data_IF_112212244824
#
_entry.id   IF_112212244824
#
_cell.length_a   1.000
_cell.length_b   1.000
_cell.length_c   1.000
_cell.angle_alpha   90.00
_cell.angle_beta   90.00
_cell.angle_gamma   90.00
#
_symmetry.space_group_name_H-M   'P 1'
#
loop_
_entity.id
_entity.type
_entity.pdbx_description
1 polymer ?
#
# COMPACT_ATOMS: atom_id res chain seq x y z
N UNK A 1 -2.03 5.12 9.54
CA UNK A 1 -1.85 4.19 9.93
C UNK A 1 -0.23 3.58 10.54
N UNK A 2 -0.16 2.96 11.77
CA UNK A 2 1.56 2.66 12.39
C UNK A 2 1.89 1.78 11.63
N UNK A 3 3.21 1.60 10.52
CA UNK A 3 3.70 0.79 9.66
C UNK A 3 4.84 0.85 9.81
N UNK A 4 6.11 1.37 11.10
CA UNK A 4 7.04 1.25 11.27
C UNK A 4 7.66 -0.30 12.04
N UNK A 5 7.59 -0.69 12.12
CA UNK A 5 7.30 -2.47 12.67
C UNK A 5 7.25 -3.45 11.29
N UNK A 6 6.85 -2.92 10.25
CA UNK A 6 6.64 -4.00 9.11
C UNK A 6 7.95 -3.99 8.70
N UNK A 7 8.11 -5.32 7.34
CA UNK A 7 9.55 -5.35 7.02
C UNK A 7 9.13 -4.87 5.62
N UNK A 8 10.12 -4.29 4.77
CA UNK A 8 10.38 -4.07 3.44
C UNK A 8 9.40 -5.02 2.76
N UNK A 9 9.42 -6.35 2.73
CA UNK A 9 8.81 -7.15 2.34
C UNK A 9 7.14 -7.55 2.35
N UNK A 10 6.77 -7.38 3.82
CA UNK A 10 5.55 -7.41 4.07
C UNK A 10 4.81 -5.80 4.11
N UNK A 11 5.26 -4.86 3.79
CA UNK A 11 4.77 -3.54 2.55
C UNK A 11 4.50 -3.84 1.55
N UNK A 12 5.24 -4.42 0.90
CA UNK A 12 4.91 -4.81 -0.67
C UNK A 12 4.03 -5.72 -0.35
N UNK A 13 4.36 -6.73 0.33
CA UNK A 13 2.61 -7.84 0.26
C UNK A 13 1.54 -7.33 0.85
N UNK A 14 1.54 -6.30 1.57
CA UNK A 14 0.16 -5.68 1.98
C UNK A 14 -0.28 -4.94 0.96
N UNK A 15 0.91 -4.02 0.09
CA UNK A 15 0.20 -2.71 -1.08
C UNK A 15 -0.50 -4.34 -2.20
N UNK A 16 0.32 -5.12 -2.43
CA UNK A 16 -0.43 -6.05 -3.48
C UNK A 16 -1.91 -6.95 -2.57
N UNK A 17 -1.75 -7.30 -1.68
CA UNK A 17 -3.16 -7.58 -0.61
C UNK A 17 -4.10 -6.92 -0.96
N UNK A 18 -3.77 -5.53 -0.72
CA UNK A 18 -4.93 -4.36 -0.72
C UNK A 18 -5.36 -3.74 -1.41
N UNK A 19 -4.06 -4.18 -3.23
CA UNK A 19 -5.04 -3.96 -4.50
C UNK A 19 -5.65 -5.40 -4.80
N UNK A 20 -5.53 -6.61 -4.41
CA UNK A 20 -6.08 -7.35 -5.31
C UNK A 20 -7.72 -7.58 -4.35
N UNK A 21 -7.75 -7.05 -2.84
CA UNK A 21 -8.36 -6.83 -2.36
C UNK A 21 -10.12 -5.47 -2.86
N UNK A 22 -9.20 -4.82 -2.94
CA UNK A 22 -9.75 -3.28 -3.83
C UNK A 22 -10.60 -4.13 -5.42
N UNK A 23 -9.68 -4.96 -6.25
CA UNK A 23 -9.96 -5.50 -7.32
C UNK A 23 -11.57 -6.42 -7.47
N UNK A 24 -11.60 -6.83 -6.46
CA UNK A 24 -12.36 -8.19 -5.66
C UNK A 24 -13.79 -7.17 -5.81
N UNK A 25 -13.51 -6.09 -4.48
CA UNK A 25 -14.75 -5.33 -4.30
C UNK A 25 -15.05 -4.74 -5.61
N UNK A 26 -14.24 -4.06 -6.72
CA UNK A 26 -14.97 -3.80 -7.50
C UNK A 26 -15.69 -4.65 -8.27
N UNK A 27 -14.87 -5.81 -8.48
CA UNK A 27 -15.96 -6.71 -9.72
C UNK A 27 -17.46 -6.97 -8.61
N UNK A 28 -17.39 -6.82 -7.50
CA UNK A 28 -18.57 -7.30 -6.55
C UNK A 28 -19.61 -6.19 -6.87
N UNK A 29 -19.23 -4.79 -6.85
CA UNK A 29 -19.63 -3.32 -6.76
C UNK A 29 -20.06 -3.21 -5.92
N UNK A 30 -18.82 -3.30 -4.71
CA UNK A 30 -18.46 -2.88 -3.31
C UNK A 30 -17.54 -1.90 -3.33
N UNK A 31 -17.72 -0.89 -4.32
CA UNK A 31 -16.53 0.11 -4.44
C UNK A 31 -17.55 1.49 -3.46
N UNK A 32 -18.41 1.57 -3.14
CA UNK A 32 -18.79 2.44 -2.05
C UNK A 32 -18.88 2.68 -1.25
N UNK A 33 -18.56 1.31 -0.38
CA UNK A 33 -18.45 0.57 0.91
C UNK A 33 -16.94 1.48 1.71
N UNK A 34 -16.85 2.02 2.82
CA UNK A 34 -16.00 2.47 4.13
C UNK A 34 -15.33 1.69 3.73
N UNK A 35 -15.05 0.23 3.99
CA UNK A 35 -14.04 -0.92 3.25
C UNK A 35 -13.07 -0.44 2.42
N UNK A 36 -13.76 -0.30 0.97
CA UNK A 36 -13.06 0.00 -0.28
C UNK A 36 -12.45 1.13 0.18
N UNK A 37 -12.72 2.42 0.22
CA UNK A 37 -11.89 3.80 0.59
C UNK A 37 -10.60 3.20 1.54
N UNK A 38 -10.97 2.63 2.67
CA UNK A 38 -9.54 2.54 3.76
C UNK A 38 -8.75 1.62 2.97
N UNK A 39 -9.40 0.36 2.23
CA UNK A 39 -8.12 -0.17 1.37
C UNK A 39 -7.55 0.73 0.73
N UNK A 40 -8.10 1.56 -0.16
CA UNK A 40 -7.21 2.38 -1.17
C UNK A 40 -6.55 3.52 -0.24
N UNK A 41 -6.66 3.88 1.03
CA UNK A 41 -5.94 4.55 1.87
C UNK A 41 -5.03 3.68 2.00
N UNK A 42 -4.63 2.48 2.73
CA UNK A 42 -3.72 1.49 3.48
C UNK A 42 -3.15 1.17 2.25
N UNK A 43 -3.81 0.65 0.51
CA UNK A 43 -2.63 1.10 -0.47
C UNK A 43 -1.46 1.74 -0.85
N UNK A 44 -2.06 3.19 -0.42
CA UNK A 44 -1.50 4.77 -0.55
C UNK A 44 -0.49 4.39 0.00
N UNK A 45 -0.74 4.26 1.99
CA UNK A 45 0.32 4.30 2.79
C UNK A 45 1.14 3.69 2.67
N UNK A 46 0.83 2.00 2.02
CA UNK A 46 2.25 0.73 2.05
C UNK A 46 2.69 1.41 1.59
N UNK A 47 2.49 1.76 0.16
CA UNK A 47 3.26 2.17 -0.62
C UNK A 47 4.24 3.57 -1.00
N UNK A 48 3.60 4.36 -0.42
CA UNK A 48 3.96 5.56 0.55
C UNK A 48 5.48 5.42 1.21
N UNK A 49 5.50 4.47 2.10
CA UNK A 49 6.27 4.13 3.56
C UNK A 49 7.58 2.75 2.29
N UNK A 50 6.98 2.21 1.83
CA UNK A 50 7.67 1.63 0.95
C UNK A 50 9.13 2.28 0.23
N UNK A 51 8.55 3.66 -0.67
CA UNK A 51 9.22 3.87 -1.43
C UNK A 51 10.23 4.88 -0.70
N UNK A 52 9.67 5.66 0.29
CA UNK A 52 10.64 6.43 1.84
C UNK A 52 11.78 5.36 2.05
N UNK A 53 11.24 4.41 2.21
CA UNK A 53 12.28 3.67 2.91
C UNK A 53 13.36 2.93 1.39
N UNK A 54 12.63 3.03 0.82
CA UNK A 54 13.68 2.86 -0.64
C UNK A 54 14.85 3.66 -0.95
N UNK A 55 14.44 5.11 -0.79
CA UNK A 55 14.99 6.43 -1.30
C UNK A 55 15.94 6.50 -0.24
N UNK A 56 15.87 6.04 1.48
CA UNK A 56 16.50 6.26 2.08
C UNK A 56 17.33 5.21 2.43
N UNK A 57 17.34 4.09 2.15
CA UNK A 57 18.49 3.05 2.06
C UNK A 57 19.10 3.04 0.47
N UNK A 58 18.33 3.85 -0.41
CA UNK A 58 19.17 4.01 -1.89
C UNK A 58 19.23 5.79 -2.24
N UNK A 59 20.52 6.39 -1.58
CA UNK A 59 19.99 7.93 -1.80
C UNK A 59 20.18 8.43 -3.61
N UNK A 60 20.83 7.23 -4.46
CA UNK A 60 21.27 7.51 -5.76
C UNK A 60 19.94 7.35 -6.44
N UNK A 61 18.86 6.52 -6.04
CA UNK A 61 17.47 6.87 -6.57
C UNK A 61 16.47 7.30 -6.30
N UNK A 62 16.49 8.80 -5.41
CA UNK A 62 15.79 9.04 -4.64
C UNK A 62 14.92 10.22 -5.70
N UNK A 63 13.35 9.78 -5.90
CA UNK A 63 12.49 10.41 -6.29
C UNK A 63 12.47 9.72 -8.19
N UNK A 64 13.09 8.69 -7.98
CA UNK A 64 12.47 7.43 -9.14
C UNK A 64 11.54 6.46 -9.10
#
# INVERSE_FOLDING_TARGET
>A
MNLEGITAKQLQELERLARELGLVLRQAKLQDEPLAKSLHELELEAGKVRRERFDDSNPQYRGY
#
